data_IF_619056922358
#
_entry.id   IF_619056922358
#
_cell.length_a   1.000
_cell.length_b   1.000
_cell.length_c   1.000
_cell.angle_alpha   90.00
_cell.angle_beta   90.00
_cell.angle_gamma   90.00
#
_symmetry.space_group_name_H-M   'P 1'
#
loop_
_entity.id
_entity.type
_entity.pdbx_description
1 polymer ?
#
# COMPACT_ATOMS: atom_id res chain seq x y z
N UNK A 1 65.43 50.10 30.79
CA UNK A 1 64.50 48.64 30.45
C UNK A 1 63.59 48.71 31.96
N UNK A 2 62.46 49.45 30.99
CA UNK A 2 61.06 48.94 31.73
C UNK A 2 60.03 48.57 30.04
N UNK A 3 59.43 47.33 30.13
CA UNK A 3 58.68 46.64 28.88
C UNK A 3 57.01 47.12 28.77
N UNK A 4 56.86 47.48 27.84
CA UNK A 4 55.70 47.09 27.01
C UNK A 4 55.14 46.43 27.50
N UNK A 5 53.34 46.39 27.74
CA UNK A 5 52.54 45.35 28.52
C UNK A 5 51.33 45.33 27.62
N UNK A 6 51.09 44.73 26.64
CA UNK A 6 50.12 44.89 25.28
C UNK A 6 48.50 44.18 26.53
N UNK A 7 47.50 45.24 25.93
CA UNK A 7 46.27 45.01 26.21
C UNK A 7 45.59 43.72 25.35
N UNK A 8 44.82 43.00 25.36
CA UNK A 8 44.03 41.70 25.28
C UNK A 8 42.64 41.95 25.72
N UNK A 9 41.93 42.41 25.04
CA UNK A 9 39.97 42.78 25.42
C UNK A 9 39.59 41.61 25.54
N UNK A 10 38.85 40.84 26.53
CA UNK A 10 38.38 40.03 26.33
C UNK A 10 36.65 39.89 25.72
N UNK A 11 37.33 39.12 24.58
CA UNK A 11 35.87 39.45 23.30
C UNK A 11 35.09 38.01 24.21
N UNK A 12 33.69 38.61 24.15
CA UNK A 12 32.69 37.26 24.97
C UNK A 12 32.23 37.05 23.53
N UNK A 13 32.07 35.17 23.92
CA UNK A 13 31.86 34.55 22.51
C UNK A 13 30.81 33.41 23.58
N UNK A 14 29.73 33.65 23.60
CA UNK A 14 28.45 32.91 23.80
C UNK A 14 28.28 32.33 22.94
N UNK A 15 28.41 30.89 22.48
CA UNK A 15 27.86 30.32 21.73
C UNK A 15 26.57 29.77 21.68
N UNK A 16 25.93 30.31 20.72
CA UNK A 16 24.56 29.58 20.46
C UNK A 16 24.27 28.09 19.51
N UNK A 17 24.33 27.24 20.67
CA UNK A 17 24.28 25.96 20.10
C UNK A 17 22.85 25.54 20.33
N UNK A 18 22.23 25.89 18.20
CA UNK A 18 21.42 25.42 18.05
C UNK A 18 21.23 24.17 17.40
N UNK A 19 20.60 23.48 18.85
CA UNK A 19 20.23 22.07 18.91
C UNK A 19 19.10 21.77 17.69
N UNK A 20 19.38 21.89 16.57
CA UNK A 20 18.72 21.63 15.61
C UNK A 20 17.90 19.79 15.74
N UNK A 21 16.66 20.01 16.98
CA UNK A 21 16.03 18.83 16.99
C UNK A 21 15.05 18.71 15.72
N UNK A 22 15.67 17.88 14.69
CA UNK A 22 15.15 17.62 13.71
C UNK A 22 13.97 16.44 14.15
N UNK A 23 12.96 17.19 14.57
CA UNK A 23 11.16 16.24 14.82
C UNK A 23 11.33 15.27 13.31
N UNK A 24 11.66 14.17 12.88
CA UNK A 24 11.16 13.24 11.95
C UNK A 24 9.60 13.09 12.10
N UNK A 25 8.79 14.34 11.69
CA UNK A 25 7.85 14.08 11.17
C UNK A 25 7.47 12.98 10.48
N UNK A 26 6.83 11.82 10.91
CA UNK A 26 6.42 11.38 9.79
C UNK A 26 5.36 11.46 9.49
N UNK A 27 4.68 12.20 8.36
CA UNK A 27 3.63 12.60 7.99
C UNK A 27 3.52 11.67 7.00
N UNK A 28 3.14 10.14 7.64
CA UNK A 28 2.24 9.69 6.86
C UNK A 28 0.90 10.20 7.14
N UNK A 29 0.62 10.63 5.31
CA UNK A 29 -0.69 10.67 5.29
C UNK A 29 -1.72 9.36 6.30
N UNK A 30 -2.30 9.60 6.83
CA UNK A 30 -3.52 8.09 7.43
C UNK A 30 -3.90 7.60 6.28
N UNK A 31 -3.55 6.51 5.57
CA UNK A 31 -4.42 5.47 4.64
C UNK A 31 -4.63 5.13 5.50
N UNK A 32 -6.28 5.05 6.24
CA UNK A 32 -6.79 4.53 7.08
C UNK A 32 -7.32 3.11 6.44
N UNK A 33 -7.32 2.66 4.84
CA UNK A 33 -7.55 1.50 4.94
C UNK A 33 -6.62 0.66 4.45
N UNK A 34 -5.29 1.34 4.12
CA UNK A 34 -4.38 0.12 4.01
C UNK A 34 -3.72 -0.57 4.93
N UNK A 35 -3.33 -1.65 4.44
CA UNK A 35 -2.77 -3.26 5.57
C UNK A 35 -1.28 -2.31 5.94
N UNK A 36 -0.94 -1.93 7.15
CA UNK A 36 0.38 -2.35 7.50
C UNK A 36 1.14 -3.17 7.08
N UNK A 37 2.71 -3.21 6.50
CA UNK A 37 3.72 -4.35 5.87
C UNK A 37 3.23 -4.30 4.62
N UNK A 38 1.85 -4.22 3.68
CA UNK A 38 2.08 -4.24 2.56
C UNK A 38 3.23 -3.77 1.43
N UNK A 39 3.26 -3.08 1.67
CA UNK A 39 4.56 -2.00 1.35
C UNK A 39 5.54 -2.85 1.09
N UNK A 40 5.67 -3.85 1.88
CA UNK A 40 7.20 -4.92 1.86
C UNK A 40 6.95 -6.46 1.48
N UNK A 41 5.33 -6.69 0.43
CA UNK A 41 5.08 -7.52 -0.03
C UNK A 41 4.25 -8.72 0.75
N UNK A 42 4.70 -8.72 1.78
CA UNK A 42 3.77 -9.26 3.15
C UNK A 42 3.32 -8.65 4.51
N UNK A 43 1.93 -9.24 4.83
CA UNK A 43 0.97 -8.65 5.73
C UNK A 43 0.95 -9.68 7.12
N UNK A 44 0.65 -9.27 8.00
CA UNK A 44 0.48 -9.85 9.21
C UNK A 44 -1.38 -10.22 9.62
N UNK A 45 -1.81 -11.58 9.51
CA UNK A 45 -3.03 -11.67 9.37
C UNK A 45 -3.82 -10.81 10.54
N UNK A 46 -3.44 -10.31 11.92
CA UNK A 46 -3.63 -9.51 12.88
C UNK A 46 -3.99 -8.17 12.56
N UNK A 47 -2.89 -7.61 11.45
CA UNK A 47 -3.33 -5.89 10.91
C UNK A 47 -3.78 -6.17 9.26
N UNK A 48 -4.26 -7.19 9.03
CA UNK A 48 -5.22 -7.20 7.95
C UNK A 48 -6.58 -6.25 7.82
N UNK A 49 -6.46 -5.19 7.28
CA UNK A 49 -7.89 -4.52 7.09
C UNK A 49 -8.21 -4.24 5.38
N UNK A 50 -9.59 -4.25 5.76
CA UNK A 50 -10.44 -4.03 4.03
C UNK A 50 -11.01 -2.52 4.70
N UNK A 51 -11.21 -1.65 3.26
CA UNK A 51 -11.55 -0.63 3.13
C UNK A 51 -13.08 -0.62 3.75
N UNK A 52 -13.37 0.18 3.47
CA UNK A 52 -15.59 0.08 3.72
C UNK A 52 -15.39 0.32 2.56
N UNK A 53 -16.66 -0.24 1.79
CA UNK A 53 -16.66 -0.49 0.37
C UNK A 53 -17.43 0.78 -0.01
N UNK A 54 -18.16 2.01 1.00
CA UNK A 54 -18.81 3.19 0.69
C UNK A 54 -17.49 4.15 -0.16
N UNK A 55 -16.17 4.09 0.25
CA UNK A 55 -15.43 4.33 -0.37
C UNK A 55 -14.54 4.33 -1.26
N UNK A 56 -14.84 3.36 -2.02
CA UNK A 56 -14.99 2.50 -3.48
C UNK A 56 -15.14 4.21 -4.16
N UNK A 57 -14.24 4.04 -5.11
CA UNK A 57 -14.69 4.97 -6.25
C UNK A 57 -15.71 4.61 -7.26
N UNK A 58 -15.47 2.82 -7.40
CA UNK A 58 -16.05 2.48 -8.07
C UNK A 58 -17.45 1.58 -6.90
N UNK A 59 -18.48 2.43 -6.69
CA UNK A 59 -19.38 1.59 -5.38
C UNK A 59 -19.96 0.75 -6.02
N UNK A 60 -20.27 0.41 -6.92
CA UNK A 60 -21.38 -0.68 -7.54
C UNK A 60 -20.38 -2.27 -7.60
N UNK A 61 -18.68 -2.02 -7.59
CA UNK A 61 -17.90 -3.76 -7.94
C UNK A 61 -17.95 -3.79 -9.18
N UNK A 62 -17.27 -4.77 -9.79
CA UNK A 62 -17.66 -5.60 -10.87
C UNK A 62 -17.94 -6.72 -10.81
N UNK A 63 -18.78 -7.34 -11.87
CA UNK A 63 -19.22 -8.47 -11.72
C UNK A 63 -18.44 -9.15 -12.90
N UNK A 64 -17.82 -10.26 -12.23
CA UNK A 64 -16.70 -11.07 -12.87
C UNK A 64 -16.53 -12.68 -13.31
N UNK A 65 -16.39 -12.89 -13.86
CA UNK A 65 -15.71 -14.40 -13.92
C UNK A 65 -15.31 -15.34 -12.80
N UNK A 66 -15.33 -16.22 -12.32
CA UNK A 66 -15.11 -17.22 -11.62
C UNK A 66 -13.43 -17.66 -12.40
N UNK A 67 -13.69 -17.85 -13.69
CA UNK A 67 -12.10 -18.72 -14.07
C UNK A 67 -10.99 -17.52 -14.22
N UNK A 68 -11.41 -16.16 -14.53
CA UNK A 68 -10.61 -14.97 -14.44
C UNK A 68 -9.55 -14.31 -13.07
N UNK A 69 -10.70 -14.80 -12.01
CA UNK A 69 -9.98 -14.02 -10.76
C UNK A 69 -9.77 -15.60 -10.54
N UNK A 70 -9.40 -16.50 -10.71
CA UNK A 70 -8.71 -18.26 -10.16
C UNK A 70 -7.30 -17.88 -10.94
N UNK A 71 -7.65 -17.32 -12.00
CA UNK A 71 -6.54 -17.36 -13.28
C UNK A 71 -5.30 -16.26 -12.11
N UNK A 72 -5.33 -15.42 -11.56
CA UNK A 72 -4.76 -14.49 -10.22
C UNK A 72 -4.18 -15.15 -9.42
N UNK A 73 -3.11 -15.59 -9.28
CA UNK A 73 -2.07 -16.35 -8.37
C UNK A 73 -0.99 -15.35 -8.19
N UNK A 74 -0.22 -16.46 -7.06
CA UNK A 74 1.35 -15.67 -6.58
C UNK A 74 2.02 -15.48 -8.26
N UNK A 75 2.62 -14.26 -7.93
CA UNK A 75 3.68 -14.08 -9.17
C UNK A 75 3.04 -13.53 -10.05
N UNK A 76 1.57 -13.32 -10.41
CA UNK A 76 0.45 -12.58 -11.52
C UNK A 76 0.58 -11.13 -11.74
N UNK A 77 1.34 -10.55 -12.81
CA UNK A 77 1.52 -9.23 -12.93
C UNK A 77 0.13 -8.29 -12.82
N UNK A 78 0.60 -6.99 -12.29
CA UNK A 78 -0.45 -6.19 -12.13
C UNK A 78 -1.42 -5.83 -13.53
N UNK A 79 -0.31 -5.85 -14.62
CA UNK A 79 -0.85 -5.71 -15.84
C UNK A 79 -1.52 -6.89 -16.32
N UNK A 80 -1.41 -7.78 -16.05
CA UNK A 80 -1.99 -9.23 -15.95
C UNK A 80 -3.50 -9.38 -15.40
N UNK A 81 -3.35 -8.45 -14.04
CA UNK A 81 -4.42 -8.45 -13.02
C UNK A 81 -5.40 -7.79 -13.97
N UNK A 82 -5.12 -6.32 -14.67
CA UNK A 82 -5.89 -5.51 -15.25
C UNK A 82 -6.51 -6.15 -16.56
N UNK A 83 -5.86 -7.04 -16.95
CA UNK A 83 -6.81 -7.80 -18.15
C UNK A 83 -7.87 -8.83 -18.06
N UNK A 84 -7.65 -8.97 -16.23
CA UNK A 84 -8.63 -10.39 -15.61
C UNK A 84 -9.66 -9.90 -15.37
N UNK A 85 -9.43 -8.11 -14.82
CA UNK A 85 -10.46 -8.11 -13.47
C UNK A 85 -10.96 -6.54 -13.68
N UNK A 86 -9.70 -5.95 -14.10
CA UNK A 86 -9.64 -4.63 -14.71
C UNK A 86 -8.92 -3.84 -13.12
N UNK A 87 -8.98 -2.42 -12.77
CA UNK A 87 -8.61 -1.53 -12.48
C UNK A 87 -9.05 -1.66 -10.58
N UNK A 88 -8.36 -1.40 -9.97
CA UNK A 88 -8.88 -1.51 -8.29
C UNK A 88 -9.89 -0.80 -7.99
N UNK A 89 -10.62 -0.57 -7.24
CA UNK A 89 -11.74 0.21 -6.88
C UNK A 89 -11.62 1.36 -6.11
N UNK A 90 -10.73 0.92 -5.15
CA UNK A 90 -10.52 2.39 -4.15
C UNK A 90 -9.19 3.19 -4.44
N UNK A 91 -8.59 4.03 -3.87
CA UNK A 91 -7.86 4.84 -4.37
C UNK A 91 -6.49 4.67 -3.07
N UNK A 92 -5.72 3.89 -4.31
CA UNK A 92 -4.69 3.19 -3.75
C UNK A 92 -2.96 4.13 -4.26
N UNK A 93 -3.37 4.91 -4.89
CA UNK A 93 -2.12 5.71 -5.59
C UNK A 93 -1.05 5.37 -6.17
N UNK A 94 -0.40 5.94 -6.04
CA UNK A 94 0.90 5.60 -7.62
C UNK A 94 1.84 4.49 -6.89
N UNK A 95 2.11 3.20 -7.23
CA UNK A 95 2.87 2.23 -7.38
C UNK A 95 2.39 1.70 -6.13
N UNK A 96 0.97 1.22 -5.96
CA UNK A 96 0.21 0.91 -4.91
C UNK A 96 0.86 -0.86 -4.39
N UNK A 97 1.19 -0.76 -2.99
CA UNK A 97 1.44 -2.35 -2.66
C UNK A 97 0.17 -3.25 -2.42
N UNK A 98 -1.08 -2.30 -2.70
CA UNK A 98 -2.14 -3.12 -1.99
C UNK A 98 -3.44 -3.00 -3.01
N UNK A 99 -3.63 -3.06 -3.52
CA UNK A 99 -4.97 -3.06 -4.83
C UNK A 99 -6.09 -3.90 -4.05
N UNK A 100 -7.30 -3.14 -3.45
CA UNK A 100 -8.82 -3.22 -3.58
C UNK A 100 -9.32 -3.64 -4.37
N UNK A 101 -10.58 -4.89 -4.33
CA UNK A 101 -11.66 -4.65 -5.10
C UNK A 101 -13.30 -5.25 -4.55
N UNK A 102 -14.47 -4.67 -5.20
CA UNK A 102 -15.59 -5.15 -4.35
C UNK A 102 -15.88 -6.18 -5.78
N UNK A 103 -15.79 -7.43 -5.79
CA UNK A 103 -16.14 -8.12 -6.52
C UNK A 103 -17.81 -8.75 -6.51
N UNK A 104 -18.27 -9.36 -7.77
CA UNK A 104 -19.48 -9.66 -7.76
C UNK A 104 -19.87 -10.85 -8.53
N UNK A 105 -20.16 -12.10 -7.78
CA UNK A 105 -19.86 -13.60 -8.80
C UNK A 105 -21.47 -14.06 -8.59
N UNK A 106 -22.13 -14.21 -9.73
CA UNK A 106 -23.29 -14.97 -9.84
C UNK A 106 -22.78 -16.28 -9.38
N UNK A 107 -23.77 -16.63 -8.71
CA UNK A 107 -24.36 -18.33 -8.24
C UNK A 107 -25.19 -19.13 -9.37
N UNK A 108 -25.31 -20.11 -9.35
CA UNK A 108 -26.10 -20.80 -9.88
C UNK A 108 -27.47 -21.22 -9.46
N UNK A 109 -28.12 -19.84 -8.59
CA UNK A 109 -29.33 -20.01 -7.87
C UNK A 109 -29.65 -18.27 -8.40
N UNK A 110 -29.06 -17.78 -9.13
CA UNK A 110 -29.49 -16.53 -9.91
C UNK A 110 -29.42 -15.34 -8.36
N UNK A 111 -28.31 -15.98 -7.70
CA UNK A 111 -28.06 -15.02 -6.25
C UNK A 111 -26.90 -14.31 -6.65
N UNK A 112 -26.59 -12.93 -6.37
CA UNK A 112 -25.42 -12.78 -6.62
C UNK A 112 -24.47 -12.31 -5.21
N UNK A 113 -23.05 -13.01 -5.33
CA UNK A 113 -22.59 -12.29 -4.04
C UNK A 113 -21.32 -11.47 -3.85
N UNK A 114 -21.36 -10.66 -3.40
CA UNK A 114 -20.16 -9.86 -3.30
C UNK A 114 -19.06 -9.62 -2.16
N UNK A 115 -18.14 -9.49 -2.28
CA UNK A 115 -17.20 -10.10 -1.89
C UNK A 115 -15.99 -8.82 -2.09
N UNK A 116 -15.43 -8.60 -0.95
CA UNK A 116 -14.06 -7.70 -1.34
C UNK A 116 -12.73 -8.59 -1.24
N UNK A 117 -12.21 -8.19 -2.35
CA UNK A 117 -11.07 -9.02 -2.48
C UNK A 117 -9.46 -7.87 -2.41
N UNK A 118 -8.35 -8.45 -1.74
CA UNK A 118 -7.56 -7.83 -1.83
C UNK A 118 -6.08 -8.53 -2.08
N UNK A 119 -5.38 -7.72 -2.59
CA UNK A 119 -3.97 -8.19 -3.68
C UNK A 119 -2.96 -7.46 -2.89
N UNK A 120 -2.20 -8.20 -2.24
CA UNK A 120 -0.69 -7.92 -1.90
C UNK A 120 0.06 -7.51 -2.94
N UNK A 121 1.47 -7.02 -3.08
CA UNK A 121 2.16 -6.57 -4.16
C UNK A 121 3.74 -6.72 -3.54
N UNK A 122 4.56 -7.38 -4.22
CA UNK A 122 6.01 -7.59 -3.57
C UNK A 122 6.46 -5.94 -3.52
N UNK A 123 7.83 -5.74 -3.42
CA UNK A 123 8.60 -4.90 -3.50
C UNK A 123 9.52 -4.93 -4.25
N UNK A 124 9.69 -5.60 -4.85
CA UNK A 124 10.98 -6.23 -5.92
C UNK A 124 11.05 -4.56 -6.91
N UNK A 125 12.07 -3.98 -6.34
CA UNK A 125 12.43 -3.11 -7.19
C UNK A 125 13.87 -3.24 -7.77
N UNK A 126 13.47 -4.68 -8.93
CA UNK A 126 15.07 -5.42 -9.54
C UNK A 126 15.67 -4.70 -10.63
N UNK A 127 15.38 -3.23 -10.58
CA UNK A 127 15.91 -2.29 -11.68
C UNK A 127 14.86 -2.43 -13.45
N UNK A 128 13.98 -3.34 -13.43
CA UNK A 128 12.92 -3.86 -14.45
C UNK A 128 12.70 -2.49 -15.24
N UNK A 129 12.90 -2.57 -15.97
CA UNK A 129 12.51 -1.57 -17.31
C UNK A 129 11.49 -0.44 -17.53
N UNK A 130 10.30 -1.57 -16.39
CA UNK A 130 8.94 -0.84 -15.95
C UNK A 130 8.97 -0.38 -14.54
N UNK A 131 8.57 0.35 -14.34
CA UNK A 131 8.13 0.65 -12.86
C UNK A 131 7.00 0.16 -12.01
N UNK A 132 6.26 -0.27 -12.82
CA UNK A 132 4.93 -0.78 -12.49
C UNK A 132 4.19 -2.04 -12.56
N UNK A 133 5.92 -2.90 -12.85
CA UNK A 133 5.83 -4.85 -12.90
C UNK A 133 6.16 -5.20 -11.23
N UNK A 134 4.82 -5.22 -10.34
CA UNK A 134 4.78 -5.87 -9.58
C UNK A 134 4.23 -6.77 -9.44
N UNK A 135 4.57 -7.75 -8.75
CA UNK A 135 3.94 -9.26 -9.03
C UNK A 135 3.09 -9.44 -7.23
N UNK A 136 1.81 -10.18 -7.12
CA UNK A 136 1.11 -10.68 -6.59
C UNK A 136 1.55 -11.90 -5.66
N UNK A 137 2.13 -11.13 -4.96
CA UNK A 137 2.59 -12.09 -3.75
C UNK A 137 1.01 -12.56 -2.26
N UNK A 138 0.22 -11.89 -1.95
CA UNK A 138 -0.91 -12.47 -1.16
C UNK A 138 -2.20 -12.16 -1.22
N UNK A 139 -2.93 -12.86 -1.11
CA UNK A 139 -4.59 -12.73 -1.42
C UNK A 139 -5.42 -13.00 -0.30
N UNK A 140 -6.29 -12.00 -0.35
CA UNK A 140 -7.35 -11.92 0.77
C UNK A 140 -8.56 -11.85 0.54
N UNK A 141 -9.61 -12.54 1.40
CA UNK A 141 -10.88 -12.07 1.33
C UNK A 141 -11.96 -11.83 2.17
N UNK A 142 -13.10 -11.26 2.00
CA UNK A 142 -13.65 -10.80 3.08
C UNK A 142 -15.07 -10.86 2.07
N UNK A 143 -16.24 -11.50 2.56
CA UNK A 143 -16.38 -12.70 4.09
C UNK A 143 -15.00 -14.40 3.05
N UNK A 144 -14.34 -14.28 4.42
CA UNK A 144 -13.78 -15.38 4.11
C UNK A 144 -13.98 -16.58 3.60
N UNK A 145 -15.69 -16.59 3.41
CA UNK A 145 -16.33 -17.81 2.03
C UNK A 145 -15.74 -17.51 1.40
N UNK A 146 -15.79 -16.34 0.41
CA UNK A 146 -15.09 -16.08 -0.89
C UNK A 146 -14.04 -16.77 -1.25
N UNK A 147 -13.18 -16.99 -0.46
CA UNK A 147 -12.14 -17.46 -0.71
C UNK A 147 -12.35 -19.00 -2.23
N UNK A 148 -13.29 -19.10 -1.61
CA UNK A 148 -13.64 -20.35 -2.70
C UNK A 148 -13.70 -19.90 -4.18
N UNK A 149 -13.88 -18.61 -4.40
CA UNK A 149 -13.76 -18.12 -6.09
C UNK A 149 -12.61 -17.81 -6.45
N UNK A 150 -11.15 -17.91 -5.70
CA UNK A 150 -9.69 -17.63 -6.28
C UNK A 150 -9.21 -19.29 -6.08
N UNK A 151 -9.75 -19.90 -6.17
CA UNK A 151 -9.17 -21.72 -6.05
C UNK A 151 -9.59 -22.42 -7.69
#
# INVERSE_FOLDING_TARGET
MKKSTYRYGLLATTALLFTVTGCTQKNITPTWHLTPGAQHGSVDANDLMFPDPNKAWQKGGSIVNHEDVANIQVGTTKDQIYQLIGTPHFSEGFNAREWDYILKFHSTDDRVETCQYKIIFDDSYEGRLRNDEFFATEFYWQPASCANYGR
#
